data_IF_186324943251
#
_entry.id   IF_186324943251
#
_cell.length_a   1.000
_cell.length_b   1.000
_cell.length_c   1.000
_cell.angle_alpha   90.00
_cell.angle_beta   90.00
_cell.angle_gamma   90.00
#
_symmetry.space_group_name_H-M   'P 1'
#
loop_
_entity.id
_entity.type
_entity.pdbx_description
1 polymer ?
#
# COMPACT_ATOMS: atom_id res chain seq x y z
N UNK A 1 11.98 7.77 -11.74
CA UNK A 1 11.75 7.81 -10.39
C UNK A 1 11.60 5.57 -10.69
N UNK A 2 12.45 4.99 -9.60
CA UNK A 2 12.51 3.87 -9.94
C UNK A 2 11.14 3.30 -9.01
N UNK A 3 10.45 1.87 -9.47
CA UNK A 3 9.33 1.72 -9.00
C UNK A 3 9.64 1.76 -7.23
N UNK A 4 11.38 0.92 -6.66
CA UNK A 4 11.47 0.79 -5.19
C UNK A 4 10.92 2.27 -4.73
N UNK A 5 10.89 3.49 -5.28
CA UNK A 5 11.05 3.92 -4.32
C UNK A 5 9.94 4.65 -4.10
N UNK A 6 8.39 4.31 -4.82
CA UNK A 6 7.48 4.72 -5.06
C UNK A 6 6.33 3.52 -4.18
N UNK A 7 7.23 2.48 -4.39
CA UNK A 7 6.34 1.11 -3.41
C UNK A 7 6.97 1.29 -1.57
N UNK A 8 8.15 1.89 -1.99
CA UNK A 8 8.63 2.08 0.06
C UNK A 8 8.20 3.63 0.47
N UNK A 9 7.76 4.66 -0.67
CA UNK A 9 6.59 5.88 -0.02
C UNK A 9 5.38 5.32 0.55
N UNK A 10 4.74 3.89 -0.62
CA UNK A 10 3.25 3.98 -0.17
C UNK A 10 3.54 2.55 1.52
N UNK A 11 4.48 1.55 1.30
CA UNK A 11 4.63 1.17 2.68
C UNK A 11 4.79 2.23 3.87
N UNK A 12 5.78 3.13 3.36
CA UNK A 12 5.67 3.95 4.65
C UNK A 12 4.30 5.14 5.57
N UNK A 13 3.59 5.34 4.15
CA UNK A 13 2.22 5.72 4.80
C UNK A 13 1.38 4.40 5.45
N UNK A 14 1.52 3.14 5.58
CA UNK A 14 1.10 2.26 6.51
C UNK A 14 0.20 1.38 4.81
N UNK A 15 0.22 1.61 4.32
CA UNK A 15 -0.62 1.05 3.31
C UNK A 15 0.49 -0.79 2.68
N UNK A 16 -0.56 -1.23 2.31
CA UNK A 16 0.52 -2.42 1.50
C UNK A 16 0.83 -2.76 -0.17
N UNK A 17 1.57 -2.51 -0.31
CA UNK A 17 1.55 -2.30 -1.63
C UNK A 17 2.24 -4.32 -2.22
N UNK A 18 1.54 -4.27 -3.51
CA UNK A 18 1.63 -5.69 -4.17
C UNK A 18 1.85 -5.24 -5.84
N UNK A 19 3.27 -5.62 -5.80
CA UNK A 19 3.91 -5.29 -7.24
C UNK A 19 3.68 -6.56 -8.42
N UNK A 20 2.48 -5.75 -9.37
CA UNK A 20 2.64 -6.98 -10.42
C UNK A 20 3.78 -6.50 -11.82
N UNK A 21 4.79 -7.51 -11.81
CA UNK A 21 5.69 -7.49 -12.86
C UNK A 21 5.53 -7.58 -14.42
N UNK A 22 5.33 -6.62 -15.05
CA UNK A 22 5.32 -7.14 -16.19
C UNK A 22 6.38 -7.33 -17.63
N UNK A 23 7.17 -7.23 -16.52
CA UNK A 23 8.53 -7.68 -17.32
C UNK A 23 9.75 -8.24 -16.59
N UNK A 24 10.65 -8.75 -16.77
CA UNK A 24 11.70 -9.85 -15.73
C UNK A 24 12.84 -8.69 -15.22
N UNK A 25 12.57 -7.42 -15.72
CA UNK A 25 13.56 -6.43 -14.96
C UNK A 25 13.89 -6.46 -13.52
N UNK A 26 14.73 -6.10 -12.46
CA UNK A 26 14.52 -6.02 -11.69
C UNK A 26 13.62 -4.98 -10.97
N UNK A 27 13.37 -4.44 -9.79
CA UNK A 27 12.75 -3.32 -9.63
C UNK A 27 13.76 -2.51 -9.11
N UNK A 28 14.63 -2.32 -9.05
CA UNK A 28 15.62 -1.09 -9.58
C UNK A 28 15.46 -0.48 -10.44
N UNK A 29 15.21 -1.08 -12.08
CA UNK A 29 15.37 -0.69 -13.04
C UNK A 29 14.48 -0.56 -13.62
N UNK A 30 13.25 -1.40 -12.94
CA UNK A 30 11.86 -0.89 -13.51
C UNK A 30 11.01 -0.06 -13.53
N UNK A 31 10.34 0.62 -14.26
CA UNK A 31 9.68 1.87 -14.27
C UNK A 31 8.50 1.26 -13.58
N UNK A 32 7.47 2.34 -12.91
CA UNK A 32 5.81 2.29 -12.84
C UNK A 32 5.36 2.76 -13.88
N UNK A 33 4.46 1.64 -14.26
CA UNK A 33 3.18 1.55 -15.42
C UNK A 33 1.68 2.54 -15.44
N UNK A 34 1.31 1.34 -13.95
CA UNK A 34 0.46 1.99 -13.49
C UNK A 34 0.14 1.83 -11.77
N UNK A 35 -0.49 2.83 -11.33
CA UNK A 35 -1.25 2.43 -9.93
C UNK A 35 -2.65 2.28 -9.54
N UNK A 36 -2.89 1.30 -8.94
CA UNK A 36 -4.37 0.93 -8.93
C UNK A 36 -4.74 1.21 -7.38
N UNK A 37 -4.99 1.98 -7.16
CA UNK A 37 -5.69 1.37 -5.42
C UNK A 37 -6.83 0.00 -5.31
N UNK A 38 -6.54 -0.58 -4.25
CA UNK A 38 -7.47 -1.53 -3.62
C UNK A 38 -8.15 -1.37 -2.92
N UNK A 39 -8.75 -2.45 -1.79
CA UNK A 39 -9.57 -2.39 -0.89
C UNK A 39 -8.70 -1.89 0.35
N UNK A 40 -9.81 -0.84 1.11
CA UNK A 40 -8.95 -0.72 2.40
C UNK A 40 -8.51 -1.50 3.41
N UNK A 41 -7.63 -1.35 4.13
CA UNK A 41 -7.14 -2.26 5.44
C UNK A 41 -7.72 -1.57 6.27
N UNK A 42 -8.42 -2.69 7.21
CA UNK A 42 -9.57 -1.86 8.35
C UNK A 42 -8.76 -2.54 9.58
N UNK A 43 -8.78 -1.59 10.55
CA UNK A 43 -8.34 -2.25 12.24
C UNK A 43 -9.16 -1.76 12.74
N UNK A 44 -9.12 -2.57 13.82
CA UNK A 44 -10.42 -2.34 15.11
C UNK A 44 -9.44 -1.24 16.39
N UNK A 45 -9.83 0.01 16.79
CA UNK A 45 -9.16 0.61 17.18
C UNK A 45 -9.70 0.75 18.60
N UNK A 46 -9.28 0.49 19.89
CA UNK A 46 -9.85 0.47 20.74
C UNK A 46 -9.64 2.12 21.80
N UNK A 47 -10.49 2.79 21.52
CA UNK A 47 -10.35 4.19 22.53
C UNK A 47 -10.48 4.02 23.67
N UNK A 48 -9.77 4.07 24.72
CA UNK A 48 -9.18 3.90 26.14
C UNK A 48 -9.79 5.18 26.41
N UNK A 49 -10.04 6.27 25.93
CA UNK A 49 -10.68 7.66 26.72
C UNK A 49 -12.17 7.87 26.93
N UNK A 50 -12.84 6.64 26.08
CA UNK A 50 -14.30 6.44 26.18
C UNK A 50 -14.95 4.98 26.29
N UNK A 51 -13.76 4.10 26.93
CA UNK A 51 -14.03 2.62 26.50
C UNK A 51 -14.62 2.22 25.40
N UNK A 52 -14.78 2.77 23.91
CA UNK A 52 -15.57 2.78 22.67
C UNK A 52 -14.58 1.38 22.25
N UNK A 53 -14.65 0.54 21.36
CA UNK A 53 -13.67 0.03 20.26
C UNK A 53 -14.55 0.33 19.20
N UNK A 54 -13.92 1.28 17.87
CA UNK A 54 -14.21 1.26 16.51
C UNK A 54 -13.80 0.37 15.62
N UNK A 55 -15.04 -0.34 15.20
CA UNK A 55 -14.38 -1.94 14.71
C UNK A 55 -15.42 -0.89 13.04
N UNK A 56 -13.78 -0.23 12.64
CA UNK A 56 -13.61 0.14 11.71
C UNK A 56 -13.04 1.06 10.86
N UNK A 57 -11.88 1.21 11.55
CA UNK A 57 -11.03 2.59 11.36
C UNK A 57 -10.16 1.94 10.18
N UNK A 58 -9.98 3.02 9.38
CA UNK A 58 -9.29 2.59 8.06
C UNK A 58 -8.15 2.94 8.22
N UNK A 59 -7.12 1.35 8.18
CA UNK A 59 -5.76 1.95 8.57
C UNK A 59 -4.51 2.38 7.36
N UNK A 60 -5.54 1.59 6.53
CA UNK A 60 -4.35 1.93 5.04
C UNK A 60 -5.06 1.80 4.13
N UNK A 61 -4.25 1.35 2.80
CA UNK A 61 -5.05 0.79 1.55
C UNK A 61 -4.29 -0.49 1.28
N UNK A 62 -4.55 -1.17 0.00
CA UNK A 62 -3.55 -1.91 -0.84
C UNK A 62 -3.57 -1.37 -2.26
N UNK A 63 -2.26 -1.31 -2.40
CA UNK A 63 -1.88 -0.65 -3.58
C UNK A 63 -1.25 -1.63 -4.68
N UNK A 64 -2.01 -1.59 -5.72
CA UNK A 64 -1.13 -2.50 -7.10
C UNK A 64 -0.39 -1.71 -7.70
N UNK A 65 1.38 -2.08 -8.15
CA UNK A 65 1.80 -1.40 -8.54
C UNK A 65 2.14 -2.16 -9.85
N UNK A 66 1.78 -1.21 -10.91
CA UNK A 66 2.59 -2.01 -12.58
C UNK A 66 3.76 -1.56 -12.56
N UNK A 67 4.60 -2.61 -12.69
CA UNK A 67 6.05 -2.39 -13.47
C UNK A 67 6.40 -3.24 -14.72
N UNK A 68 7.68 -2.64 -15.19
CA UNK A 68 7.66 -3.00 -16.44
C UNK A 68 9.41 -2.64 -16.50
#
# INVERSE_FOLDING_TARGET
GNADATISQLEAQGHRVVVNRLSDAPLSEASVVGIHKGGDIRSTVRDYRYDRTFQNSVTGSVYYVDVK
#
